data_IF_972279492712
#
_entry.id   IF_972279492712
#
_cell.length_a   1.000
_cell.length_b   1.000
_cell.length_c   1.000
_cell.angle_alpha   90.00
_cell.angle_beta   90.00
_cell.angle_gamma   90.00
#
_symmetry.space_group_name_H-M   'P 1'
#
loop_
_entity.id
_entity.type
_entity.pdbx_description
1 polymer ?
#
# COMPACT_ATOMS: atom_id res chain seq x y z
N UNK A 1 -22.64 -7.40 -12.48
CA UNK A 1 -23.49 -6.76 -11.11
C UNK A 1 -22.25 -7.87 -9.93
N UNK A 2 -21.62 -6.69 -9.57
CA UNK A 2 -21.08 -7.03 -7.82
C UNK A 2 -21.07 -5.72 -7.21
N UNK A 3 -22.14 -5.21 -6.11
CA UNK A 3 -21.43 -4.20 -5.49
C UNK A 3 -21.50 -4.68 -4.35
N UNK A 4 -20.79 -5.67 -3.58
CA UNK A 4 -20.49 -5.53 -2.44
C UNK A 4 -20.29 -4.75 -1.72
N UNK A 5 -21.29 -3.88 -1.11
CA UNK A 5 -20.51 -3.16 0.19
C UNK A 5 -19.97 -3.63 0.88
N UNK A 6 -18.56 -3.58 0.86
CA UNK A 6 -17.80 -4.38 1.94
C UNK A 6 -17.86 -3.37 3.28
N UNK A 7 -18.41 -3.59 4.19
CA UNK A 7 -18.88 -2.69 5.44
C UNK A 7 -17.36 -3.13 6.47
N UNK A 8 -16.52 -1.87 6.50
CA UNK A 8 -15.39 -1.96 7.36
C UNK A 8 -14.09 -2.61 6.09
N UNK A 9 -14.03 -2.80 5.09
CA UNK A 9 -12.48 -2.73 4.55
C UNK A 9 -12.64 -1.45 3.72
N UNK A 10 -11.43 -1.05 3.68
CA UNK A 10 -11.00 -0.05 2.54
C UNK A 10 -9.49 -0.62 1.91
N UNK A 11 -9.06 0.06 0.62
CA UNK A 11 -7.62 0.09 0.10
C UNK A 11 -6.70 1.26 0.85
N UNK A 12 -5.59 0.59 1.11
CA UNK A 12 -4.48 1.73 1.90
C UNK A 12 -4.11 2.12 0.18
N UNK A 13 -3.96 3.43 0.27
CA UNK A 13 -3.47 4.47 -0.52
C UNK A 13 -2.28 4.99 -0.69
N UNK A 14 -1.67 5.92 -1.88
CA UNK A 14 -0.43 6.37 -1.92
C UNK A 14 -1.27 8.08 -1.49
N UNK A 15 0.02 8.94 -0.81
CA UNK A 15 -0.03 10.21 -0.62
C UNK A 15 -0.29 10.69 -2.01
N UNK A 16 -0.42 10.29 -3.23
CA UNK A 16 -0.85 11.22 -4.59
C UNK A 16 -2.11 11.08 -4.73
N UNK A 17 -2.91 9.59 -3.96
CA UNK A 17 -4.29 9.20 -3.90
C UNK A 17 -5.11 10.86 -3.22
N UNK A 18 -6.05 11.22 -3.42
CA UNK A 18 -7.02 11.65 -2.61
C UNK A 18 -7.81 10.59 -1.28
N UNK A 19 -7.92 10.88 -0.27
CA UNK A 19 -8.85 9.97 0.66
C UNK A 19 -10.36 10.10 0.22
N UNK A 20 -11.01 9.20 0.08
CA UNK A 20 -11.79 8.88 -0.86
C UNK A 20 -12.79 7.85 0.08
N UNK A 21 -14.11 7.38 -0.61
CA UNK A 21 -14.70 6.54 -0.26
C UNK A 21 -14.33 5.35 -0.54
N UNK A 22 -13.75 4.12 0.15
CA UNK A 22 -13.13 3.22 0.06
C UNK A 22 -11.38 3.37 -0.20
N UNK A 23 -10.91 4.17 0.13
CA UNK A 23 -9.58 4.14 -0.17
C UNK A 23 -8.73 5.74 1.21
N UNK A 24 -8.57 4.96 1.64
CA UNK A 24 -7.50 5.46 2.68
C UNK A 24 -5.96 6.14 2.72
N UNK A 25 -6.03 7.33 2.16
CA UNK A 25 -5.00 8.14 2.05
C UNK A 25 -3.88 8.58 3.57
N UNK A 26 -2.27 8.32 3.30
CA UNK A 26 -1.82 9.47 4.51
C UNK A 26 -1.90 10.55 4.65
N UNK A 27 -2.00 10.92 6.03
CA UNK A 27 -2.44 12.57 6.15
C UNK A 27 -1.00 13.24 5.33
N UNK A 28 -0.82 14.59 4.52
CA UNK A 28 -0.19 15.38 3.92
C UNK A 28 0.23 16.61 5.14
N UNK A 29 1.50 16.63 4.52
CA UNK A 29 2.19 17.43 5.36
C UNK A 29 2.69 17.15 6.92
N UNK A 30 2.52 15.48 7.16
CA UNK A 30 2.70 14.96 8.28
C UNK A 30 3.93 14.23 7.72
N UNK A 31 5.22 14.08 9.08
CA UNK A 31 5.92 13.64 9.11
C UNK A 31 6.19 11.94 8.62
N UNK A 32 6.50 11.52 7.68
CA UNK A 32 6.11 9.96 7.11
C UNK A 32 7.56 9.09 7.64
N UNK A 33 8.73 9.30 7.37
CA UNK A 33 9.63 8.75 7.57
C UNK A 33 10.03 8.08 9.31
N UNK A 34 10.43 7.16 9.30
CA UNK A 34 11.17 6.35 10.60
C UNK A 34 12.56 7.57 11.00
N UNK A 35 13.37 7.44 10.03
CA UNK A 35 14.44 8.47 10.34
C UNK A 35 14.24 9.62 10.39
N UNK A 36 12.72 10.86 10.73
CA UNK A 36 12.72 11.94 10.83
C UNK A 36 12.38 11.60 12.61
N UNK A 37 12.28 10.43 12.83
CA UNK A 37 11.36 9.85 14.45
C UNK A 37 12.20 9.53 15.08
N UNK A 38 13.31 9.23 14.78
CA UNK A 38 15.07 8.84 15.92
C UNK A 38 15.11 9.68 16.00
N UNK A 39 14.72 10.19 17.62
CA UNK A 39 15.09 10.70 18.64
C UNK A 39 14.14 11.93 19.19
N UNK A 40 12.78 12.16 18.61
CA UNK A 40 11.44 12.88 19.30
C UNK A 40 10.25 12.40 19.43
N UNK A 41 9.90 11.91 20.45
CA UNK A 41 8.77 11.80 20.39
C UNK A 41 7.91 11.91 19.56
N UNK A 42 7.45 10.98 18.85
CA UNK A 42 6.24 11.55 17.96
C UNK A 42 4.85 12.04 18.90
N UNK A 43 5.23 13.50 18.40
CA UNK A 43 4.01 14.15 19.23
C UNK A 43 2.63 14.08 18.97
N UNK A 44 2.24 13.52 17.47
CA UNK A 44 0.81 13.44 16.81
C UNK A 44 0.64 12.40 16.60
N UNK A 45 -0.65 11.79 16.14
CA UNK A 45 -1.74 10.78 16.24
C UNK A 45 -1.39 10.92 14.79
N UNK A 46 -1.48 11.40 13.87
CA UNK A 46 -0.90 11.52 12.40
C UNK A 46 -0.20 11.13 11.97
N UNK A 47 0.63 11.35 12.92
CA UNK A 47 2.21 10.56 12.69
C UNK A 47 2.65 9.04 13.15
N UNK A 48 1.45 8.58 14.20
CA UNK A 48 1.78 7.32 14.36
C UNK A 48 0.61 6.44 13.02
N UNK A 49 -0.29 7.18 12.53
CA UNK A 49 -1.01 6.96 11.65
C UNK A 49 -0.09 6.57 10.30
N UNK A 50 0.35 7.49 9.87
CA UNK A 50 1.42 7.76 8.60
C UNK A 50 2.73 6.56 8.83
N UNK A 51 3.10 6.67 10.04
CA UNK A 51 3.89 5.41 10.35
C UNK A 51 3.62 3.93 10.18
N UNK A 52 2.48 3.49 10.60
CA UNK A 52 1.73 2.52 10.50
C UNK A 52 0.95 2.41 9.27
N UNK A 53 0.79 3.27 8.35
CA UNK A 53 0.54 3.34 6.84
C UNK A 53 1.32 3.05 6.14
N UNK A 54 2.87 3.43 6.47
CA UNK A 54 3.98 3.00 5.49
C UNK A 54 4.47 1.90 5.71
N UNK A 55 4.75 1.08 6.78
CA UNK A 55 5.06 0.16 7.55
C UNK A 55 4.18 -1.49 6.79
N UNK A 56 2.93 -1.29 6.56
CA UNK A 56 1.71 -1.92 6.20
C UNK A 56 2.60 -1.78 4.46
N UNK A 57 2.23 -0.51 3.70
CA UNK A 57 2.63 -0.62 2.40
C UNK A 57 3.84 -1.12 2.17
N UNK A 58 4.90 -0.69 3.19
CA UNK A 58 5.97 -1.60 2.78
C UNK A 58 6.43 -2.87 3.22
N UNK A 59 5.18 -3.40 3.98
CA UNK A 59 5.03 -5.10 3.88
C UNK A 59 4.35 -5.50 2.66
N UNK A 60 3.49 -4.96 2.07
CA UNK A 60 2.73 -5.57 0.67
C UNK A 60 3.80 -5.22 -0.54
N UNK A 61 4.75 -3.58 -0.50
CA UNK A 61 5.91 -3.59 -1.88
C UNK A 61 6.82 -5.14 -1.29
N UNK A 62 7.22 -5.18 -0.01
CA UNK A 62 8.29 -6.39 -0.24
C UNK A 62 7.24 -7.71 -0.29
N UNK A 63 6.29 -8.61 -0.10
CA UNK A 63 5.58 -9.13 -0.87
C UNK A 63 5.55 -9.63 -2.51
N UNK A 64 5.04 -8.05 -3.02
CA UNK A 64 5.18 -8.45 -4.11
C UNK A 64 6.76 -8.47 -4.93
N UNK A 65 7.69 -7.91 -4.34
CA UNK A 65 9.20 -8.13 -4.92
C UNK A 65 9.29 -9.44 -5.05
N UNK A 66 8.82 -9.50 -3.82
CA UNK A 66 9.21 -11.58 -3.65
C UNK A 66 8.41 -12.13 -4.69
N UNK A 67 7.55 -11.99 -5.13
CA UNK A 67 6.66 -12.58 -5.81
C UNK A 67 7.23 -12.31 -7.44
N UNK A 68 7.50 -11.01 -8.13
CA UNK A 68 8.07 -10.74 -9.32
C UNK A 68 9.17 -11.58 -9.61
N UNK A 69 10.50 -11.63 -8.27
CA UNK A 69 11.54 -11.94 -8.04
C UNK A 69 11.76 -13.66 -8.11
N UNK A 70 10.59 -14.52 -7.81
CA UNK A 70 10.34 -15.81 -7.82
C UNK A 70 9.39 -15.96 -9.14
N UNK A 71 8.38 -15.36 -9.73
CA UNK A 71 8.24 -15.45 -10.73
C UNK A 71 8.37 -14.11 -12.49
N UNK A 72 9.24 -14.44 -13.44
CA UNK A 72 9.42 -13.51 -14.33
C UNK A 72 8.40 -13.61 -15.08
N UNK A 73 6.76 -14.03 -15.10
CA UNK A 73 5.88 -13.71 -15.96
C UNK A 73 5.34 -12.23 -15.24
N UNK A 74 5.37 -12.05 -13.79
CA UNK A 74 4.98 -10.46 -13.03
C UNK A 74 5.68 -9.71 -13.69
N UNK A 75 7.14 -9.73 -14.16
CA UNK A 75 8.08 -8.71 -14.02
C UNK A 75 7.70 -8.32 -16.10
N UNK A 76 7.59 -9.58 -16.34
CA UNK A 76 7.77 -9.22 -18.47
C UNK A 76 6.69 -8.34 -18.58
N UNK A 77 6.45 -7.48 -19.61
CA UNK A 77 5.25 -6.90 -20.79
C UNK A 77 4.42 -7.91 -21.18
N UNK A 78 3.32 -7.99 -20.69
CA UNK A 78 2.26 -8.71 -20.68
C UNK A 78 1.32 -8.39 -21.68
N UNK A 79 0.76 -9.04 -22.65
CA UNK A 79 0.20 -8.48 -24.10
C UNK A 79 -1.50 -9.45 -22.97
N UNK A 80 -1.71 -9.55 -22.05
CA UNK A 80 -2.44 -10.94 -21.45
C UNK A 80 -3.93 -9.67 -21.53
N UNK A 81 -5.27 -9.49 -21.90
CA UNK A 81 -6.62 -9.07 -21.16
C UNK A 81 -6.19 -8.83 -19.83
N UNK A 82 -7.36 -7.78 -18.99
CA UNK A 82 -7.01 -7.38 -17.43
C UNK A 82 -7.42 -8.79 -16.98
N UNK A 83 -8.61 -9.71 -17.14
CA UNK A 83 -8.61 -10.69 -16.65
C UNK A 83 -7.82 -12.13 -16.32
N UNK A 84 -7.14 -11.78 -17.16
CA UNK A 84 -5.61 -13.11 -16.84
C UNK A 84 -5.06 -12.79 -16.30
N UNK A 85 -4.62 -10.95 -16.57
CA UNK A 85 -3.28 -10.74 -15.53
C UNK A 85 -3.62 -10.69 -14.31
N UNK A 86 -5.12 -10.31 -13.51
CA UNK A 86 -5.30 -11.01 -12.40
C UNK A 86 -5.37 -12.74 -11.97
N UNK A 87 -6.02 -13.17 -13.20
CA UNK A 87 -5.59 -14.72 -12.58
C UNK A 87 -3.96 -15.07 -12.73
N UNK A 88 -3.21 -14.74 -13.09
CA UNK A 88 -1.41 -14.76 -13.12
C UNK A 88 -1.06 -14.19 -11.67
N UNK A 89 -1.91 -13.00 -11.33
CA UNK A 89 -1.56 -12.62 -10.10
C UNK A 89 -2.04 -13.55 -8.89
N UNK A 90 -2.88 -14.19 -9.11
CA UNK A 90 -4.29 -15.04 -8.00
C UNK A 90 -3.13 -16.61 -8.14
N UNK A 91 -3.11 -17.06 -9.35
CA UNK A 91 -1.74 -17.96 -9.43
C UNK A 91 -0.89 -18.30 -9.04
N UNK A 92 -0.01 -17.33 -9.01
CA UNK A 92 1.26 -16.92 -8.49
C UNK A 92 1.14 -16.81 -6.90
N UNK A 93 0.13 -15.96 -6.48
CA UNK A 93 0.05 -15.93 -4.86
C UNK A 93 -0.16 -17.49 -4.16
N UNK A 94 -1.29 -18.13 -5.21
CA UNK A 94 -1.34 -19.85 -4.82
C UNK A 94 -0.01 -20.84 -4.62
N UNK A 95 0.70 -20.38 -5.65
CA UNK A 95 1.71 -20.96 -5.76
C UNK A 95 2.57 -20.51 -4.70
N UNK A 96 2.76 -19.25 -4.83
CA UNK A 96 3.54 -19.14 -3.45
C UNK A 96 3.44 -19.53 -2.09
N UNK A 97 2.66 -19.10 -1.87
CA UNK A 97 1.87 -20.20 -0.50
C UNK A 97 1.99 -21.47 -0.70
N UNK A 98 1.80 -22.61 -1.07
CA UNK A 98 1.65 -23.87 -1.49
C UNK A 98 3.17 -24.18 -1.15
N UNK A 99 4.54 -23.32 -1.80
CA UNK A 99 6.07 -23.62 -1.75
C UNK A 99 6.01 -23.08 -0.30
N UNK A 100 5.50 -22.25 0.34
CA UNK A 100 5.69 -21.96 1.61
C UNK A 100 5.44 -22.72 2.39
N UNK A 101 4.13 -23.81 2.41
CA UNK A 101 4.05 -24.79 3.24
C UNK A 101 4.64 -26.13 3.35
N UNK A 102 5.39 -26.00 1.90
CA UNK A 102 5.89 -27.23 2.10
C UNK A 102 7.48 -27.41 2.00
N UNK A 103 8.22 -26.20 1.42
CA UNK A 103 9.61 -25.63 1.93
C UNK A 103 9.83 -24.42 2.76
N UNK A 104 9.78 -24.37 3.74
CA UNK A 104 9.70 -23.09 4.96
C UNK A 104 11.13 -22.22 4.40
N UNK A 105 12.13 -23.32 3.52
CA UNK A 105 13.33 -22.87 3.54
C UNK A 105 13.54 -21.96 2.15
N UNK A 106 12.56 -21.58 1.87
CA UNK A 106 12.92 -21.20 -0.43
C UNK A 106 13.55 -20.27 -0.12
N UNK A 107 14.59 -19.77 -0.91
CA UNK A 107 15.43 -18.37 -1.02
C UNK A 107 14.31 -17.79 -1.13
N UNK A 108 13.30 -17.29 -2.29
CA UNK A 108 12.86 -16.45 -2.60
C UNK A 108 12.39 -16.13 -1.18
N UNK A 109 11.44 -16.52 -0.77
CA UNK A 109 11.15 -16.30 0.76
C UNK A 109 11.75 -15.68 1.63
N UNK A 110 12.93 -16.73 2.18
CA UNK A 110 14.18 -15.95 2.79
C UNK A 110 14.81 -14.71 2.37
N UNK A 111 15.14 -14.81 1.26
CA UNK A 111 15.32 -12.79 0.32
C UNK A 111 14.59 -12.11 0.81
N UNK A 112 13.39 -12.57 0.44
CA UNK A 112 12.03 -11.56 0.52
C UNK A 112 12.10 -10.72 2.41
N UNK A 113 11.84 -11.71 3.09
CA UNK A 113 12.29 -11.48 4.58
C UNK A 113 13.21 -11.01 4.97
N UNK A 114 14.47 -11.47 4.52
CA UNK A 114 15.69 -10.55 5.12
C UNK A 114 15.16 -8.74 4.44
N UNK A 115 14.70 -8.75 3.25
CA UNK A 115 14.97 -7.60 2.54
C UNK A 115 13.70 -6.71 3.30
N UNK A 116 12.77 -6.78 3.50
CA UNK A 116 11.51 -6.44 4.14
C UNK A 116 12.48 -5.93 5.74
N UNK A 117 13.11 -6.87 6.68
CA UNK A 117 13.35 -6.80 7.58
C UNK A 117 14.64 -5.04 7.42
N UNK A 118 15.48 -5.25 6.41
CA UNK A 118 16.51 -4.37 5.30
C UNK A 118 15.49 -2.98 5.49
N UNK A 119 14.66 -2.94 4.59
CA UNK A 119 14.01 -2.20 4.21
C UNK A 119 13.34 -1.15 5.60
N UNK A 120 13.12 -1.83 6.67
CA UNK A 120 12.26 -1.41 7.98
C UNK A 120 13.67 -1.11 8.78
N UNK A 121 15.16 -1.07 8.79
CA UNK A 121 15.88 -0.30 8.86
C UNK A 121 16.95 0.52 8.18
N UNK A 122 16.52 0.52 6.41
CA UNK A 122 17.23 1.83 5.90
C UNK A 122 16.31 2.11 4.75
N UNK A 123 14.97 2.77 5.52
CA UNK A 123 14.38 3.47 4.26
C UNK A 123 14.42 4.82 3.46
N UNK A 124 14.58 4.52 2.15
CA UNK A 124 15.26 5.59 1.67
C UNK A 124 15.16 4.89 0.01
N UNK A 125 13.90 5.68 -0.52
CA UNK A 125 13.26 5.77 -1.85
C UNK A 125 12.68 6.76 -2.01
N UNK A 126 14.18 7.56 -3.10
CA UNK A 126 14.12 9.07 -3.35
C UNK A 126 12.97 8.57 -4.92
N UNK A 127 11.64 9.33 -5.18
CA UNK A 127 11.38 9.50 -6.27
C UNK A 127 10.33 10.69 -6.78
N UNK A 128 10.59 11.03 -7.41
CA UNK A 128 10.87 12.64 -8.51
C UNK A 128 9.20 13.11 -8.49
N UNK A 129 9.11 14.30 -8.22
CA UNK A 129 7.93 15.07 -8.28
C UNK A 129 7.10 15.48 -9.65
N UNK A 130 6.05 14.93 -9.78
CA UNK A 130 4.93 15.16 -10.97
C UNK A 130 4.06 15.78 -10.62
N UNK A 131 4.27 17.15 -11.05
CA UNK A 131 3.27 17.86 -10.07
C UNK A 131 1.12 17.84 -11.69
N UNK A 132 0.59 17.28 -11.39
CA UNK A 132 -0.56 17.62 -12.25
C UNK A 132 -1.77 18.32 -11.46
N UNK A 133 -1.70 19.45 -12.49
CA UNK A 133 -2.68 20.50 -12.26
C UNK A 133 -4.07 20.59 -12.11
N UNK A 134 -4.61 20.70 -11.49
CA UNK A 134 -6.60 20.46 -10.95
C UNK A 134 -7.22 21.04 -12.09
N UNK A 135 -8.29 20.79 -12.44
CA UNK A 135 -9.23 20.75 -13.08
C UNK A 135 -10.62 20.06 -12.98
N UNK A 136 -11.97 20.15 -12.76
CA UNK A 136 -12.61 20.79 -12.68
C UNK A 136 -14.19 20.25 -12.07
N UNK A 137 -15.41 20.47 -10.63
CA UNK A 137 -16.55 20.20 -10.99
C UNK A 137 -16.64 18.40 -10.58
N UNK A 138 -16.67 18.60 -9.14
CA UNK A 138 -18.17 17.34 -8.75
C UNK A 138 -19.09 17.85 -7.89
N UNK A 139 -20.52 17.38 -7.67
CA UNK A 139 -21.69 17.69 -7.14
C UNK A 139 -21.20 17.73 -5.63
N UNK A 140 -21.91 18.51 -4.81
CA UNK A 140 -22.18 18.63 -3.08
C UNK A 140 -22.01 17.63 -2.59
N UNK A 141 -22.57 16.43 -3.09
CA UNK A 141 -22.74 14.77 -2.85
C UNK A 141 -20.74 14.31 -2.82
N UNK A 142 -20.37 14.86 -3.23
CA UNK A 142 -19.13 13.88 -3.15
C UNK A 142 -18.30 14.74 -2.41
N UNK A 143 -18.66 16.23 -2.06
CA UNK A 143 -18.20 16.62 -0.77
C UNK A 143 -18.20 16.00 0.56
N UNK A 144 -19.41 15.66 0.60
CA UNK A 144 -19.73 15.30 2.22
C UNK A 144 -19.36 13.42 2.51
N UNK A 145 -18.90 12.93 1.39
CA UNK A 145 -18.32 11.66 1.33
C UNK A 145 -16.56 12.25 1.91
N UNK A 146 -16.15 12.60 1.23
CA UNK A 146 -14.81 13.16 1.15
C UNK A 146 -14.58 13.43 2.79
N UNK A 147 -15.86 14.74 3.19
CA UNK A 147 -15.56 14.90 5.03
C UNK A 147 -15.80 13.91 5.40
N UNK A 148 -16.63 13.22 5.54
CA UNK A 148 -17.20 11.54 5.94
C UNK A 148 -15.83 10.85 6.52
N UNK A 149 -15.12 10.64 5.24
CA UNK A 149 -13.95 9.58 4.82
C UNK A 149 -12.83 10.21 5.60
N UNK A 150 -12.65 11.87 5.78
CA UNK A 150 -11.56 12.53 6.18
C UNK A 150 -11.65 11.80 8.28
N UNK A 151 -13.10 12.36 7.94
CA UNK A 151 -13.26 12.00 9.83
C UNK A 151 -13.13 10.68 10.32
N UNK A 152 -13.94 9.52 9.17
CA UNK A 152 -13.21 8.29 9.51
C UNK A 152 -11.76 7.46 9.50
N UNK A 153 -11.10 8.64 9.02
CA UNK A 153 -9.33 8.16 9.13
C UNK A 153 -9.03 8.60 10.16
N UNK A 154 -9.44 9.94 10.74
CA UNK A 154 -9.16 10.94 11.92
C UNK A 154 -9.53 9.67 13.40
N UNK A 155 -10.92 9.01 13.23
CA UNK A 155 -11.29 7.94 13.82
C UNK A 155 -10.46 6.60 14.16
N UNK A 156 -9.65 6.05 12.95
CA UNK A 156 -8.78 5.32 13.11
C UNK A 156 -7.65 5.34 13.24
N UNK A 157 -7.52 6.44 13.47
CA UNK A 157 -5.86 7.32 13.60
C UNK A 157 -6.17 7.13 15.23
N UNK A 158 -6.69 7.68 15.86
CA UNK A 158 -6.83 7.55 17.56
C UNK A 158 -6.50 6.34 17.90
#
# INVERSE_FOLDING_TARGET
>A
MVTQHNIGKYYLVDVGYRNKPGFLAPYQGTRYHLNEIRGRLSESLKEIFNNRHSSLRNAMECAFGVLKKRWAILDATQYFDFDTQVNIVIACCVLHNHIMGVDPHDQYTREGICEADRQNISGGDEFVDESASANSLAPRLQRNELARWSTFRDQIGL
#
